data_IF_823497649652
#
_entry.id   IF_823497649652
#
_cell.length_a   1.000
_cell.length_b   1.000
_cell.length_c   1.000
_cell.angle_alpha   90.00
_cell.angle_beta   90.00
_cell.angle_gamma   90.00
#
_symmetry.space_group_name_H-M   'P 1'
#
loop_
_entity.id
_entity.type
_entity.pdbx_description
1 polymer ?
#
# COMPACT_ATOMS: atom_id res chain seq x y z
N UNK A 1 -1.21 11.32 -3.81
CA UNK A 1 -0.34 12.79 -4.05
C UNK A 1 0.59 12.24 -4.94
N UNK A 2 1.83 12.01 -4.89
CA UNK A 2 2.96 11.77 -6.09
C UNK A 2 2.51 11.30 -7.39
N UNK A 3 1.38 10.39 -7.56
CA UNK A 3 1.17 9.30 -8.64
C UNK A 3 0.42 10.77 -9.95
N UNK A 4 0.23 11.98 -8.93
CA UNK A 4 -0.27 13.13 -9.90
C UNK A 4 0.42 14.45 -9.90
N UNK A 5 1.68 14.18 -9.37
CA UNK A 5 2.74 15.43 -8.70
C UNK A 5 1.70 16.72 -7.65
N UNK A 6 0.62 15.82 -7.44
CA UNK A 6 0.10 17.39 -5.78
C UNK A 6 1.07 17.26 -4.97
N UNK A 7 0.86 19.19 -4.81
CA UNK A 7 1.61 19.12 -3.36
C UNK A 7 1.21 20.58 -2.55
N UNK A 8 0.17 20.58 -3.72
CA UNK A 8 -0.42 22.45 -2.89
C UNK A 8 -0.96 22.12 -1.40
N UNK A 9 -0.24 22.45 -0.46
CA UNK A 9 -0.34 22.54 0.67
C UNK A 9 -1.53 23.30 1.31
N UNK A 10 -1.80 24.14 0.26
CA UNK A 10 -3.22 25.48 1.13
C UNK A 10 -4.20 24.32 0.30
N UNK A 11 -4.04 23.54 -0.02
CA UNK A 11 -5.58 23.06 -0.84
C UNK A 11 -6.19 22.57 0.55
N UNK A 12 -7.79 22.71 0.30
CA UNK A 12 -8.40 22.45 1.69
C UNK A 12 -8.35 21.00 2.29
N UNK A 13 -8.07 20.48 1.46
CA UNK A 13 -7.92 18.58 1.54
C UNK A 13 -6.06 18.56 2.71
N UNK A 14 -5.63 19.12 2.22
CA UNK A 14 -4.25 18.74 3.05
C UNK A 14 -4.03 19.61 4.27
N UNK A 15 -4.68 20.70 4.50
CA UNK A 15 -4.75 21.17 5.27
C UNK A 15 -5.43 20.76 6.60
N UNK A 16 -7.18 19.67 5.60
CA UNK A 16 -7.99 19.42 7.15
C UNK A 16 -6.56 17.90 7.67
N UNK A 17 -6.04 17.14 6.55
CA UNK A 17 -5.00 16.27 6.65
C UNK A 17 -3.93 16.90 7.77
N UNK A 18 -3.43 17.66 7.91
CA UNK A 18 -2.78 18.70 8.75
C UNK A 18 -3.28 18.41 9.84
N UNK A 19 -4.23 19.41 9.89
CA UNK A 19 -5.82 19.16 10.96
C UNK A 19 -5.57 18.38 12.03
N UNK A 20 -5.62 17.33 11.24
CA UNK A 20 -6.08 15.73 11.84
C UNK A 20 -5.18 15.44 12.49
N UNK A 21 -4.18 15.67 11.98
CA UNK A 21 -2.92 14.84 12.57
C UNK A 21 -1.80 15.77 13.82
N UNK A 22 -2.35 17.45 13.61
CA UNK A 22 -1.97 17.76 14.64
C UNK A 22 -2.51 17.58 15.76
N UNK A 23 -4.13 17.54 15.70
CA UNK A 23 -4.64 17.00 16.75
C UNK A 23 -4.67 15.90 18.11
N UNK A 24 -3.57 14.63 16.98
CA UNK A 24 -2.78 13.58 17.90
C UNK A 24 -4.05 12.81 18.28
N UNK A 25 -5.32 13.00 17.65
CA UNK A 25 -6.55 12.33 18.31
C UNK A 25 -6.44 10.86 17.23
N UNK A 26 -7.01 9.76 17.80
CA UNK A 26 -6.01 8.33 17.59
C UNK A 26 -4.92 7.70 17.26
N UNK A 27 -4.14 8.55 17.85
CA UNK A 27 -2.37 8.16 17.72
C UNK A 27 -2.13 7.74 19.30
N UNK A 28 -1.70 6.46 18.89
CA UNK A 28 -1.34 5.59 19.93
C UNK A 28 0.09 6.20 20.42
N UNK A 29 0.70 5.05 21.11
CA UNK A 29 2.25 5.28 21.50
C UNK A 29 2.66 5.50 20.18
N UNK A 30 2.69 4.65 19.52
CA UNK A 30 3.36 3.68 18.77
C UNK A 30 2.97 3.97 16.91
N UNK A 31 2.03 4.38 17.18
CA UNK A 31 1.42 4.34 15.51
C UNK A 31 0.01 5.16 15.75
N UNK A 32 -0.58 5.81 14.21
CA UNK A 32 -1.81 5.96 14.15
C UNK A 32 -2.91 4.77 14.01
N UNK A 33 -4.14 4.59 14.76
CA UNK A 33 -4.67 3.64 14.34
C UNK A 33 -5.20 3.54 12.91
N UNK A 34 -5.09 1.98 12.51
CA UNK A 34 -5.59 1.73 11.00
C UNK A 34 -7.24 2.13 10.83
N UNK A 35 -8.07 1.95 11.98
CA UNK A 35 -9.43 1.84 12.00
C UNK A 35 -9.41 2.88 13.56
N UNK A 36 -10.60 3.67 13.61
CA UNK A 36 -11.60 4.60 14.55
C UNK A 36 -13.27 4.12 14.30
N UNK A 37 -13.34 4.60 16.07
CA UNK A 37 -14.80 4.22 16.51
C UNK A 37 -15.75 4.54 15.37
N UNK A 38 -15.92 5.75 15.17
CA UNK A 38 -16.51 6.49 13.92
C UNK A 38 -16.50 5.29 12.60
N UNK A 39 -15.62 4.83 11.93
CA UNK A 39 -15.61 3.84 11.05
C UNK A 39 -17.04 2.87 11.01
N UNK A 40 -17.73 2.43 12.45
CA UNK A 40 -18.77 1.81 12.48
C UNK A 40 -19.75 2.53 12.09
N UNK A 41 -19.62 3.69 11.98
CA UNK A 41 -21.26 4.10 11.63
C UNK A 41 -21.48 4.59 10.49
N UNK A 42 -20.38 3.87 9.00
CA UNK A 42 -20.69 4.18 8.33
C UNK A 42 -20.58 2.94 7.29
N UNK A 43 -20.74 2.64 5.69
CA UNK A 43 -20.67 1.78 5.20
C UNK A 43 -19.01 1.51 4.72
N UNK A 44 -18.46 0.27 4.97
CA UNK A 44 -16.85 0.45 4.97
C UNK A 44 -17.25 -1.39 4.65
N UNK A 45 -15.92 -1.74 4.13
CA UNK A 45 -15.12 -2.89 3.59
C UNK A 45 -14.74 -3.66 5.35
N UNK A 46 -15.00 -4.92 5.28
CA UNK A 46 -14.82 -5.72 6.75
C UNK A 46 -13.60 -5.27 7.16
N UNK A 47 -12.38 -5.21 6.63
CA UNK A 47 -11.39 -4.78 7.31
C UNK A 47 -11.08 -3.58 7.73
N UNK A 48 -12.14 -2.68 7.22
CA UNK A 48 -12.08 -1.31 7.77
C UNK A 48 -13.30 -1.27 9.06
N UNK A 49 -13.59 -2.27 9.66
CA UNK A 49 -14.46 -2.26 10.96
C UNK A 49 -13.88 -2.52 12.23
N UNK A 50 -14.03 -0.89 13.34
CA UNK A 50 -13.29 -0.79 14.26
C UNK A 50 -13.73 -1.64 15.45
N UNK A 51 -12.74 -2.48 15.86
CA UNK A 51 -12.70 -3.74 16.65
C UNK A 51 -11.50 -3.27 18.10
N UNK A 52 -11.48 -3.78 19.16
CA UNK A 52 -10.59 -3.49 20.05
C UNK A 52 -9.74 -4.42 20.09
N UNK A 53 -8.58 -4.00 19.52
CA UNK A 53 -7.64 -5.24 19.47
C UNK A 53 -7.07 -5.56 18.09
N UNK A 54 -5.48 -5.51 17.80
CA UNK A 54 -5.47 -6.42 16.38
C UNK A 54 -5.51 -5.43 14.80
N UNK A 55 -4.78 -4.54 15.31
CA UNK A 55 -4.67 -4.11 13.52
C UNK A 55 -3.11 -3.62 13.68
N UNK A 56 -2.31 -3.68 14.39
CA UNK A 56 -0.81 -3.09 14.62
C UNK A 56 -0.61 -3.26 13.21
N UNK A 57 0.10 -3.92 12.28
CA UNK A 57 0.38 -4.00 11.23
C UNK A 57 -0.32 -3.49 10.44
N UNK A 58 -1.32 -2.56 9.99
CA UNK A 58 -2.09 -2.07 9.18
C UNK A 58 -2.07 -0.44 9.68
N UNK A 59 -1.72 -0.24 11.05
CA UNK A 59 -1.66 0.80 11.99
C UNK A 59 -0.23 1.42 11.49
N UNK A 60 0.98 0.43 11.36
CA UNK A 60 1.76 0.95 10.83
C UNK A 60 2.07 1.74 9.04
N UNK A 61 1.46 0.68 8.71
CA UNK A 61 0.90 1.35 7.20
C UNK A 61 0.47 2.67 7.07
N UNK A 62 -0.05 3.27 7.76
CA UNK A 62 -1.17 4.50 7.89
C UNK A 62 -0.35 5.54 8.56
N UNK A 63 1.26 4.70 9.32
CA UNK A 63 2.06 5.72 9.80
C UNK A 63 2.79 5.85 9.09
N UNK A 64 3.63 5.10 8.35
CA UNK A 64 4.23 5.12 7.38
C UNK A 64 4.00 6.45 6.44
N UNK A 65 2.83 5.94 6.01
CA UNK A 65 1.77 7.38 4.77
C UNK A 65 1.94 8.84 5.66
N UNK A 66 1.55 8.53 6.72
CA UNK A 66 1.56 10.06 7.38
C UNK A 66 2.83 10.53 8.04
N UNK A 67 3.39 9.92 8.05
CA UNK A 67 4.84 10.10 8.81
C UNK A 67 5.23 10.77 7.48
N UNK A 68 5.66 10.03 6.03
CA UNK A 68 6.18 10.86 4.82
C UNK A 68 5.77 12.08 4.63
N UNK A 69 3.87 12.18 4.74
CA UNK A 69 3.49 13.13 4.30
C UNK A 69 3.85 14.24 5.67
N UNK A 70 4.01 14.06 6.34
CA UNK A 70 4.19 15.44 7.42
C UNK A 70 5.84 15.74 7.06
N UNK A 71 6.80 14.99 7.18
CA UNK A 71 7.96 15.08 6.78
C UNK A 71 7.96 16.56 5.52
N UNK A 72 7.25 15.91 4.30
CA UNK A 72 7.07 16.84 3.41
C UNK A 72 6.27 17.89 3.33
N UNK A 73 5.37 18.06 4.43
CA UNK A 73 4.77 19.19 4.29
C UNK A 73 5.07 20.30 5.94
N UNK A 74 5.45 20.01 6.62
CA UNK A 74 6.20 20.73 7.74
C UNK A 74 7.39 20.94 7.83
N UNK A 75 7.95 21.73 8.75
CA UNK A 75 9.26 22.86 8.78
C UNK A 75 10.05 21.38 10.18
N UNK A 76 11.00 20.92 9.74
CA UNK A 76 11.79 20.33 10.57
C UNK A 76 11.97 20.47 12.04
N UNK A 77 12.06 21.80 12.31
CA UNK A 77 11.95 22.28 13.80
C UNK A 77 10.69 22.02 14.53
N UNK A 78 9.81 22.23 13.83
CA UNK A 78 7.96 22.14 14.28
C UNK A 78 8.11 20.50 15.22
N UNK A 79 7.18 20.99 15.64
CA UNK A 79 6.80 19.90 16.99
C UNK A 79 6.24 18.80 16.17
N UNK A 80 5.21 18.54 15.24
CA UNK A 80 5.11 17.58 14.88
C UNK A 80 5.94 17.25 13.70
N UNK A 81 7.00 17.53 12.97
CA UNK A 81 8.08 16.93 12.15
C UNK A 81 8.79 15.99 13.49
N UNK A 82 9.32 16.53 14.52
CA UNK A 82 9.89 15.82 15.18
C UNK A 82 9.05 14.58 15.90
N UNK A 83 7.88 14.75 15.77
CA UNK A 83 6.98 13.32 16.87
C UNK A 83 7.31 12.43 15.18
N UNK A 84 6.84 13.23 14.08
CA UNK A 84 6.75 11.70 13.02
C UNK A 84 8.00 11.18 13.16
N UNK A 85 9.22 12.10 12.72
CA UNK A 85 10.57 10.89 12.44
C UNK A 85 10.75 10.84 13.61
N UNK A 86 10.30 10.15 15.03
CA UNK A 86 10.64 9.50 16.38
C UNK A 86 9.84 8.14 16.47
N UNK A 87 8.54 8.59 15.62
CA UNK A 87 8.38 7.64 15.00
C UNK A 87 8.22 6.65 13.66
N UNK A 88 8.82 7.48 12.86
CA UNK A 88 9.73 6.81 11.74
C UNK A 88 10.77 5.55 12.40
N UNK A 89 11.66 6.12 13.36
CA UNK A 89 12.77 5.52 13.70
C UNK A 89 12.33 4.37 14.60
N UNK A 90 11.29 4.72 15.24
CA UNK A 90 10.32 3.37 16.02
C UNK A 90 10.20 2.57 14.87
N UNK A 91 9.18 2.64 13.98
CA UNK A 91 9.08 1.73 12.91
C UNK A 91 10.37 0.99 12.39
N UNK A 92 11.51 1.63 11.90
CA UNK A 92 12.59 1.24 11.81
C UNK A 92 13.03 0.17 12.64
N UNK A 93 13.51 0.67 13.76
CA UNK A 93 14.02 -0.36 14.50
C UNK A 93 13.32 -1.44 14.91
N UNK A 94 11.61 -1.40 14.57
CA UNK A 94 11.04 -3.13 14.79
C UNK A 94 11.43 -4.22 13.82
N UNK A 95 11.91 -3.49 12.50
CA UNK A 95 12.21 -4.43 11.65
C UNK A 95 13.39 -4.98 12.08
N UNK A 96 12.73 -7.21 11.92
CA UNK A 96 13.63 -7.98 12.32
C UNK A 96 13.20 -9.25 11.41
N UNK A 97 14.29 -9.88 11.37
CA UNK A 97 13.98 -11.40 10.71
C UNK A 97 12.99 -12.01 10.56
N UNK A 98 12.54 -11.96 11.90
CA UNK A 98 11.16 -12.50 12.42
C UNK A 98 9.80 -11.58 11.60
N UNK A 99 9.75 -10.83 11.05
CA UNK A 99 8.96 -9.75 9.85
C UNK A 99 8.55 -11.03 9.17
N UNK A 100 7.04 -11.24 8.83
CA UNK A 100 6.67 -12.71 8.75
C UNK A 100 5.40 -12.78 7.68
N UNK A 101 4.88 -11.12 7.19
CA UNK A 101 4.00 -11.24 6.47
C UNK A 101 4.09 -10.13 5.26
N UNK A 102 3.47 -10.40 4.10
CA UNK A 102 3.83 -9.54 2.89
C UNK A 102 3.26 -8.39 2.76
N UNK A 103 1.98 -8.13 3.95
CA UNK A 103 1.76 -6.68 4.02
C UNK A 103 2.67 -5.83 4.61
N UNK A 104 3.64 -6.33 5.93
CA UNK A 104 4.52 -5.47 6.86
C UNK A 104 5.59 -5.46 6.06
N UNK A 105 5.98 -6.67 5.47
CA UNK A 105 7.21 -6.15 4.13
C UNK A 105 6.89 -4.95 2.81
N UNK A 106 5.87 -5.42 2.65
CA UNK A 106 5.86 -4.48 1.55
C UNK A 106 5.81 -2.92 1.95
N UNK A 107 5.27 -3.05 3.22
CA UNK A 107 4.88 -1.49 3.97
C UNK A 107 6.73 -0.73 4.35
N UNK A 108 7.56 -1.74 4.92
CA UNK A 108 9.25 -1.61 4.51
C UNK A 108 9.65 -1.47 2.94
N UNK A 109 9.00 -2.24 2.04
CA UNK A 109 9.70 -1.86 0.52
C UNK A 109 9.43 -0.04 0.52
N UNK A 110 8.08 0.06 0.41
CA UNK A 110 8.00 1.70 0.33
C UNK A 110 8.07 2.34 1.33
N UNK A 111 8.91 1.86 2.68
CA UNK A 111 9.43 3.11 3.27
C UNK A 111 10.96 3.20 2.76
N UNK A 112 11.54 1.86 2.53
CA UNK A 112 13.29 2.31 1.86
C UNK A 112 12.97 3.21 0.50
N UNK A 113 11.98 2.91 -0.53
CA UNK A 113 11.80 3.81 -1.78
C UNK A 113 11.57 4.93 -1.42
N UNK A 114 10.64 5.15 0.04
CA UNK A 114 10.50 7.00 0.14
C UNK A 114 11.73 7.58 0.76
N UNK A 115 12.21 6.68 1.66
CA UNK A 115 13.40 7.51 2.41
C UNK A 115 14.67 7.71 0.73
N UNK A 116 14.79 7.10 -0.02
CA UNK A 116 16.00 7.31 -0.96
C UNK A 116 15.27 8.10 -2.11
N UNK A 117 13.97 7.98 -2.68
CA UNK A 117 13.57 9.49 -3.00
C UNK A 117 13.59 10.72 -2.77
N UNK A 118 13.52 10.53 -1.44
CA UNK A 118 13.37 12.17 -0.74
C UNK A 118 14.85 12.44 -0.51
N UNK A 119 15.97 11.70 -0.34
CA UNK A 119 16.96 11.97 -0.39
C UNK A 119 17.20 11.53 1.43
N UNK A 120 16.52 11.00 2.53
CA UNK A 120 16.42 11.02 3.61
C UNK A 120 17.38 10.49 4.54
N UNK A 121 18.18 9.34 3.68
CA UNK A 121 19.25 8.44 4.32
C UNK A 121 20.04 9.25 5.33
N UNK A 122 20.89 10.14 5.53
CA UNK A 122 21.26 11.08 6.27
C UNK A 122 20.23 10.84 7.59
N UNK A 123 19.05 10.84 7.69
CA UNK A 123 18.53 11.69 8.75
C UNK A 123 17.99 10.09 9.20
N UNK A 124 17.79 9.49 8.60
CA UNK A 124 17.45 7.72 9.24
C UNK A 124 18.22 6.50 8.74
N UNK A 125 18.50 5.96 9.60
CA UNK A 125 19.30 4.83 9.46
C UNK A 125 18.82 3.39 9.10
N UNK A 126 18.46 3.10 7.15
CA UNK A 126 17.77 2.47 7.01
C UNK A 126 18.80 1.13 6.68
N UNK A 127 20.19 0.84 6.86
CA UNK A 127 21.03 -0.19 6.22
C UNK A 127 20.91 -1.25 6.58
N UNK A 128 20.50 -1.65 8.14
CA UNK A 128 20.01 -3.12 8.39
C UNK A 128 18.67 -3.47 7.51
N UNK A 129 17.52 -2.19 7.61
CA UNK A 129 16.76 -2.58 6.67
C UNK A 129 16.74 -3.47 5.14
N UNK A 130 17.69 -2.29 4.61
CA UNK A 130 18.39 -2.45 3.21
C UNK A 130 18.83 -3.56 2.76
N UNK A 131 19.59 -4.37 3.83
CA UNK A 131 20.17 -5.24 4.16
C UNK A 131 19.61 -6.59 4.08
N UNK A 132 18.39 -6.63 4.89
CA UNK A 132 17.65 -7.86 4.97
C UNK A 132 16.45 -8.20 4.52
N UNK A 133 16.07 -6.96 3.95
CA UNK A 133 14.33 -6.92 3.61
C UNK A 133 14.37 -7.53 1.79
N UNK A 134 15.46 -7.55 1.40
CA UNK A 134 15.56 -8.73 0.09
C UNK A 134 15.16 -10.10 0.22
N UNK A 135 15.91 -10.51 1.45
CA UNK A 135 15.30 -11.86 1.45
C UNK A 135 14.27 -12.16 2.04
N UNK A 136 13.75 -10.93 2.84
CA UNK A 136 12.14 -11.56 3.73
C UNK A 136 11.13 -11.40 2.24
N UNK A 137 11.45 -9.71 1.68
CA UNK A 137 10.71 -10.51 -0.24
C UNK A 137 10.22 -11.58 -0.52
N UNK A 138 12.01 -11.89 -0.86
CA UNK A 138 12.08 -13.63 -1.49
C UNK A 138 11.02 -14.30 -0.58
N UNK A 139 11.39 -14.67 0.33
CA UNK A 139 10.58 -15.82 1.48
C UNK A 139 9.18 -15.84 1.18
N UNK A 140 8.45 -14.25 1.18
CA UNK A 140 6.98 -13.84 1.19
C UNK A 140 6.35 -13.59 -0.23
N UNK A 141 7.15 -13.53 -0.82
CA UNK A 141 6.48 -13.75 -2.69
C UNK A 141 6.07 -14.76 -2.50
N UNK A 142 4.52 -14.44 -3.55
CA UNK A 142 4.07 -15.76 -3.77
C UNK A 142 4.48 -15.88 -5.54
N UNK A 143 4.77 -16.85 -5.77
CA UNK A 143 5.14 -17.02 -7.25
C UNK A 143 4.60 -18.18 -7.81
N UNK A 144 3.42 -18.69 -7.34
CA UNK A 144 2.61 -19.50 -7.96
C UNK A 144 1.41 -19.05 -8.83
N UNK A 145 1.29 -19.23 -9.83
CA UNK A 145 -0.01 -18.78 -10.91
C UNK A 145 -1.07 -19.38 -9.66
N UNK A 146 -1.32 -20.17 -9.71
CA UNK A 146 -2.24 -21.37 -9.03
C UNK A 146 -3.20 -20.36 -7.96
N UNK A 147 -2.40 -19.75 -6.81
CA UNK A 147 -2.36 -19.08 -5.53
C UNK A 147 -2.94 -17.48 -5.79
N UNK A 148 -2.30 -16.83 -6.90
CA UNK A 148 -3.05 -15.66 -7.03
C UNK A 148 -4.30 -15.82 -7.66
N UNK A 149 -4.93 -16.54 -7.91
CA UNK A 149 -6.32 -16.51 -8.44
C UNK A 149 -7.14 -16.39 -7.11
N UNK A 150 -8.01 -15.84 -6.48
CA UNK A 150 -9.39 -15.74 -5.55
C UNK A 150 -8.45 -15.45 -4.12
N UNK A 151 -7.21 -14.97 -4.25
CA UNK A 151 -6.16 -15.13 -2.72
C UNK A 151 -5.98 -14.17 -2.60
N UNK A 152 -5.77 -13.10 -1.41
CA UNK A 152 -4.92 -11.80 -1.02
C UNK A 152 -3.42 -12.33 -0.84
N UNK A 153 -2.47 -12.21 -1.58
CA UNK A 153 -1.14 -12.67 -1.05
C UNK A 153 -0.10 -11.80 -1.76
N UNK A 154 0.83 -11.75 -1.18
CA UNK A 154 2.25 -10.89 -1.58
C UNK A 154 2.77 -11.54 -3.68
N UNK A 155 1.99 -11.22 -4.10
CA UNK A 155 2.78 -11.48 -5.91
C UNK A 155 3.71 -10.39 -5.74
N UNK A 156 4.64 -11.19 -7.22
CA UNK A 156 6.07 -10.39 -7.25
C UNK A 156 5.54 -8.81 -7.75
N UNK A 157 4.63 -8.09 -8.01
CA UNK A 157 3.94 -6.59 -8.33
C UNK A 157 3.72 -6.06 -6.89
N UNK A 158 3.74 -6.67 -5.70
CA UNK A 158 3.30 -5.89 -4.62
C UNK A 158 4.66 -5.28 -4.33
N UNK A 159 6.18 -5.82 -4.45
CA UNK A 159 7.19 -5.80 -4.34
C UNK A 159 8.26 -4.81 -5.37
N UNK A 160 7.60 -5.36 -6.59
CA UNK A 160 8.55 -4.90 -7.92
C UNK A 160 7.93 -4.05 -8.31
N UNK A 161 7.89 -3.20 -8.77
CA UNK A 161 7.20 -2.10 -9.64
C UNK A 161 8.17 -1.63 -10.51
N UNK A 162 9.30 -1.86 -11.09
CA UNK A 162 9.92 -1.76 -12.37
C UNK A 162 11.25 -2.54 -12.13
N UNK A 163 11.62 -2.77 -13.34
CA UNK A 163 13.09 -3.39 -13.71
C UNK A 163 14.48 -2.81 -12.74
N UNK A 164 14.30 -1.63 -12.34
CA UNK A 164 15.41 -1.39 -11.52
C UNK A 164 14.88 -1.37 -9.79
N UNK A 165 14.07 -2.12 -9.64
CA UNK A 165 14.23 -2.68 -8.30
C UNK A 165 14.88 -3.30 -7.95
N UNK A 166 15.61 -3.17 -6.68
CA UNK A 166 16.43 -4.12 -6.40
C UNK A 166 16.06 -5.58 -6.03
N UNK A 167 14.95 -5.73 -6.04
CA UNK A 167 13.80 -7.25 -5.80
C UNK A 167 13.78 -8.01 -6.91
N UNK A 168 13.93 -7.26 -8.24
CA UNK A 168 13.62 -7.93 -9.49
C UNK A 168 15.03 -9.00 -9.60
N UNK A 169 16.08 -9.09 -9.49
CA UNK A 169 17.17 -9.69 -9.67
C UNK A 169 16.68 -10.80 -9.04
N UNK A 170 16.62 -12.06 -9.66
CA UNK A 170 16.20 -13.53 -9.84
C UNK A 170 14.98 -13.78 -9.20
N UNK A 171 14.20 -12.49 -9.95
CA UNK A 171 12.26 -12.81 -9.31
C UNK A 171 11.92 -12.22 -11.29
N UNK A 172 13.00 -12.73 -12.29
CA UNK A 172 12.48 -11.72 -13.49
C UNK A 172 10.99 -13.18 -14.24
N UNK A 173 11.62 -14.34 -13.91
CA UNK A 173 10.38 -14.95 -14.32
C UNK A 173 10.06 -15.28 -13.73
N UNK A 174 9.02 -15.16 -12.81
CA UNK A 174 8.14 -14.83 -11.63
C UNK A 174 7.48 -13.66 -12.03
N UNK A 175 8.31 -12.38 -11.95
CA UNK A 175 7.30 -11.13 -12.46
C UNK A 175 6.57 -11.62 -14.07
N UNK A 176 7.83 -11.68 -14.70
CA UNK A 176 6.95 -11.70 -16.54
C UNK A 176 5.85 -13.19 -16.48
N UNK A 177 6.25 -14.24 -15.94
CA UNK A 177 4.64 -15.07 -15.27
C UNK A 177 3.69 -13.93 -15.22
N UNK A 178 3.96 -13.21 -13.77
CA UNK A 178 2.85 -12.41 -13.56
C UNK A 178 1.80 -11.63 -14.19
N UNK A 179 2.92 -10.75 -14.87
CA UNK A 179 2.46 -9.49 -15.84
C UNK A 179 1.60 -10.62 -17.24
N UNK A 180 2.27 -11.50 -17.51
CA UNK A 180 1.11 -12.55 -18.16
C UNK A 180 -0.17 -13.13 -17.82
N UNK A 181 0.07 -13.29 -16.39
CA UNK A 181 -1.56 -13.60 -15.92
C UNK A 181 -2.21 -12.63 -15.76
N UNK A 182 -1.32 -11.23 -15.47
CA UNK A 182 -2.44 -10.06 -15.31
C UNK A 182 -3.05 -9.70 -17.12
N UNK A 183 -2.53 -9.84 -17.82
CA UNK A 183 -2.79 -9.45 -19.29
C UNK A 183 -3.88 -10.73 -19.67
N UNK A 184 -3.61 -11.98 -19.31
CA UNK A 184 -4.60 -13.02 -19.78
C UNK A 184 -5.89 -12.70 -19.44
N UNK A 185 -5.94 -12.53 -18.32
CA UNK A 185 -6.82 -11.95 -17.15
C UNK A 185 -7.59 -10.66 -17.94
N UNK A 186 -7.02 -9.95 -18.33
CA UNK A 186 -7.47 -8.46 -18.95
C UNK A 186 -8.48 -8.68 -20.42
N UNK A 187 -7.28 -9.35 -21.21
CA UNK A 187 -7.40 -9.90 -22.47
C UNK A 187 -8.87 -11.09 -22.45
N UNK A 188 -9.10 -12.05 -21.85
CA UNK A 188 -9.99 -12.94 -21.37
C UNK A 188 -11.34 -12.76 -21.07
N UNK A 189 -11.72 -11.40 -20.44
CA UNK A 189 -12.56 -11.28 -19.84
C UNK A 189 -12.90 -9.67 -20.60
N UNK A 190 -12.79 -9.20 -22.08
CA UNK A 190 -13.05 -8.03 -23.23
C UNK A 190 -14.34 -8.44 -23.06
N UNK A 191 -15.41 -9.19 -23.20
CA UNK A 191 -16.71 -9.20 -23.13
C UNK A 191 -17.73 -8.58 -22.47
N UNK A 192 -17.11 -7.79 -21.14
CA UNK A 192 -18.00 -7.04 -20.10
C UNK A 192 -16.89 -5.96 -19.35
N UNK A 193 -17.57 -4.95 -19.16
CA UNK A 193 -16.86 -3.82 -18.88
C UNK A 193 -15.96 -4.53 -17.21
N UNK A 194 -15.99 -5.58 -16.88
CA UNK A 194 -15.00 -5.72 -16.13
C UNK A 194 -13.62 -6.41 -16.32
N UNK A 195 -12.85 -5.47 -16.45
CA UNK A 195 -11.48 -6.00 -17.19
C UNK A 195 -10.31 -6.26 -15.77
N UNK A 196 -10.77 -6.31 -14.89
CA UNK A 196 -10.17 -6.38 -13.45
C UNK A 196 -10.80 -6.71 -12.05
N UNK A 197 -11.53 -6.99 -12.21
CA UNK A 197 -12.58 -7.90 -11.45
C UNK A 197 -12.19 -8.02 -9.74
N UNK A 198 -12.20 -6.77 -8.97
CA UNK A 198 -12.00 -7.07 -7.70
C UNK A 198 -12.00 -7.92 -6.58
N UNK A 199 -13.33 -8.63 -6.74
CA UNK A 199 -13.82 -9.66 -5.96
C UNK A 199 -12.86 -10.34 -6.05
N UNK A 200 -12.58 -11.02 -7.60
CA UNK A 200 -11.54 -12.20 -8.07
C UNK A 200 -10.51 -12.29 -7.81
N UNK A 201 -9.74 -10.95 -6.72
CA UNK A 201 -8.84 -11.81 -5.84
C UNK A 201 -9.08 -11.40 -4.37
N UNK A 202 -10.18 -11.97 -3.85
CA UNK A 202 -10.41 -12.07 -3.03
C UNK A 202 -11.19 -10.81 -1.93
N UNK A 203 -11.28 -9.61 -2.34
CA UNK A 203 -12.08 -8.45 -2.42
C UNK A 203 -13.42 -8.64 -1.71
N UNK A 204 -14.29 -9.11 -1.04
CA UNK A 204 -15.65 -9.83 -1.02
C UNK A 204 -15.92 -8.63 0.35
N UNK A 205 -16.97 -7.74 0.53
CA UNK A 205 -17.78 -7.29 1.65
C UNK A 205 -18.72 -8.22 1.87
N UNK A 206 -18.79 -9.21 1.38
CA UNK A 206 -19.79 -10.50 1.81
C UNK A 206 -19.23 -11.59 2.51
N UNK A 207 -18.01 -11.88 2.74
CA UNK A 207 -17.60 -12.59 3.70
C UNK A 207 -18.30 -12.29 5.30
N UNK A 208 -18.24 -11.02 5.13
CA UNK A 208 -18.63 -11.11 6.85
C UNK A 208 -20.44 -10.67 6.69
N UNK A 209 -20.93 -10.55 5.95
CA UNK A 209 -22.37 -10.33 5.40
C UNK A 209 -23.10 -8.58 5.42
N UNK A 210 -21.86 -7.76 5.44
CA UNK A 210 -21.74 -6.84 5.19
C UNK A 210 -21.88 -5.81 3.62
N UNK A 211 -21.28 -7.26 2.27
CA UNK A 211 -21.99 -6.39 1.49
C UNK A 211 -23.52 -6.77 0.88
N UNK A 212 -23.99 -7.51 2.27
CA UNK A 212 -25.58 -7.37 1.77
C UNK A 212 -26.18 -6.36 2.83
N UNK A 213 -25.54 -5.85 3.96
CA UNK A 213 -26.10 -4.41 4.69
C UNK A 213 -25.99 -3.57 3.69
N UNK A 214 -24.79 -2.90 3.22
CA UNK A 214 -24.61 -1.81 2.28
C UNK A 214 -24.34 -2.37 0.83
N UNK A 215 -25.13 -2.93 -0.06
CA UNK A 215 -25.16 -3.48 -1.53
C UNK A 215 -24.39 -2.59 -2.68
N UNK A 216 -25.33 -1.07 -2.72
CA UNK A 216 -24.80 0.17 -3.26
C UNK A 216 -23.10 0.34 -2.98
N UNK A 217 -23.25 0.65 -1.86
CA UNK A 217 -21.48 1.27 -1.98
C UNK A 217 -20.99 0.30 -1.44
N UNK A 218 -21.00 -0.98 -1.30
CA UNK A 218 -20.34 -2.04 -2.17
C UNK A 218 -19.51 -1.97 -3.49
N UNK A 219 -20.68 -2.02 -4.37
CA UNK A 219 -21.18 -2.04 -6.20
C UNK A 219 -19.80 -0.58 -6.41
N UNK A 220 -20.57 0.29 -5.54
CA UNK A 220 -19.42 1.52 -5.93
C UNK A 220 -18.05 1.15 -5.77
N UNK A 221 -18.08 0.80 -4.44
CA UNK A 221 -16.23 0.77 -3.90
C UNK A 221 -15.67 -0.43 -4.59
N UNK A 222 -16.02 -1.66 -5.37
CA UNK A 222 -16.29 -2.29 -6.24
C UNK A 222 -15.33 -1.79 -7.31
N UNK A 223 -15.79 -1.12 -8.41
CA UNK A 223 -15.35 0.13 -9.30
C UNK A 223 -14.57 0.39 -8.67
N UNK A 224 -14.68 1.28 -7.77
CA UNK A 224 -13.28 2.68 -7.59
C UNK A 224 -12.17 1.56 -7.49
N UNK A 225 -12.31 0.65 -6.48
CA UNK A 225 -11.02 -0.54 -6.49
C UNK A 225 -10.76 -0.72 -7.75
N UNK A 226 -11.43 -1.42 -8.76
CA UNK A 226 -11.20 -1.50 -10.33
C UNK A 226 -10.64 -0.69 -11.02
N UNK A 227 -10.79 0.49 -11.09
CA UNK A 227 -10.46 1.87 -11.65
C UNK A 227 -9.04 1.91 -10.95
N UNK A 228 -8.81 1.97 -9.41
CA UNK A 228 -7.02 1.66 -8.89
C UNK A 228 -6.51 0.55 -9.69
N UNK A 229 -7.12 -0.76 -9.51
CA UNK A 229 -6.21 -1.80 -10.02
C UNK A 229 -5.55 -1.32 -11.47
N UNK A 230 -6.42 -1.09 -12.53
CA UNK A 230 -6.43 -0.62 -13.70
C UNK A 230 -5.27 0.22 -13.85
N UNK A 231 -5.09 1.66 -12.95
CA UNK A 231 -4.26 2.48 -12.66
C UNK A 231 -2.50 1.45 -12.84
N UNK A 232 -2.94 0.76 -11.73
CA UNK A 232 -1.71 0.35 -11.29
C UNK A 232 -1.20 -0.76 -12.24
N UNK A 233 -2.23 -1.76 -12.71
CA UNK A 233 -1.23 -2.50 -13.65
C UNK A 233 -1.02 -1.72 -15.36
N UNK A 234 -1.93 -0.67 -15.67
CA UNK A 234 -1.39 0.12 -17.10
C UNK A 234 0.12 0.50 -16.30
N UNK A 235 0.29 1.58 -15.30
CA UNK A 235 1.93 1.58 -14.69
C UNK A 235 2.64 0.59 -14.58
N UNK A 236 2.40 -0.61 -14.17
CA UNK A 236 2.78 -1.33 -14.15
C UNK A 236 3.70 -2.29 -15.37
N UNK A 237 2.73 -2.70 -16.81
CA UNK A 237 3.04 -2.86 -17.75
C UNK A 237 3.75 -1.63 -18.56
N UNK A 238 3.44 -0.65 -18.43
CA UNK A 238 4.71 0.59 -19.19
C UNK A 238 5.43 0.15 -18.46
N UNK A 239 5.90 0.11 -16.87
CA UNK A 239 7.55 0.25 -16.32
C UNK A 239 8.65 -1.03 -17.16
N UNK A 240 7.59 -2.09 -17.47
CA UNK A 240 7.88 -3.23 -17.88
C UNK A 240 7.90 -3.51 -19.22
N UNK A 241 7.75 -2.16 -20.28
CA UNK A 241 7.67 -2.26 -21.70
C UNK A 241 6.19 -3.48 -22.50
N UNK A 242 5.40 -3.31 -21.77
CA UNK A 242 4.69 -4.55 -22.15
C UNK A 242 3.47 -3.78 -22.91
N UNK A 243 3.23 -2.84 -22.73
CA UNK A 243 2.25 -1.84 -23.27
C UNK A 243 3.44 -1.04 -24.50
N UNK A 244 2.59 -0.50 -25.76
CA UNK A 244 3.05 0.39 -26.50
C UNK A 244 2.08 1.56 -26.78
N UNK A 245 2.59 2.77 -26.15
CA UNK A 245 2.08 4.09 -26.11
C UNK A 245 2.44 5.01 -26.98
N UNK A 246 3.08 4.72 -28.10
CA UNK A 246 3.70 5.67 -29.22
C UNK A 246 2.15 5.55 -30.36
N UNK A 247 1.68 6.81 -30.26
CA UNK A 247 1.15 7.25 -30.89
C UNK A 247 1.97 8.26 -32.36
#
# INVERSE_FOLDING_TARGET
MDEIDFDDIQHPVLQGILKYIESNVYLAEKSWSWTIPTNNDYAHAPWYTFETGNTEAYSELVTIGLVFFIIRHTEENSAIYKKAAALLEGVICKFSDSTTDFFTISSYCELVRKIEKYKLESRFDIKTVKERLPMAVNTYMERDPFKWDGCWCGRPSFFIKSPESVYYKGNEDSMSKELDWQLDKMTGRLTELNVWNVNANGWYWEHNNRGGEYPMESFISANCWEIIDAINNIRLFKNFGRMDFSC
#
